data_IF_168571673580
#
_entry.id   IF_168571673580
#
_cell.length_a   1.000
_cell.length_b   1.000
_cell.length_c   1.000
_cell.angle_alpha   90.00
_cell.angle_beta   90.00
_cell.angle_gamma   90.00
#
_symmetry.space_group_name_H-M   'P 1'
#
loop_
_entity.id
_entity.type
_entity.pdbx_description
1 polymer ?
#
# COMPACT_ATOMS: atom_id res chain seq x y z
N UNK A 1 -16.96 42.27 24.06
CA UNK A 1 -15.58 41.28 24.34
C UNK A 1 -16.27 39.89 24.58
N UNK A 2 -17.46 40.01 24.88
CA UNK A 2 -17.49 38.42 24.51
C UNK A 2 -17.70 36.93 23.23
N UNK A 3 -17.92 37.83 22.00
CA UNK A 3 -17.82 36.99 20.87
C UNK A 3 -16.47 36.51 20.10
N UNK A 4 -14.91 36.84 20.50
CA UNK A 4 -13.89 36.95 20.39
C UNK A 4 -13.62 35.37 20.92
N UNK A 5 -13.70 35.10 22.13
CA UNK A 5 -14.23 33.81 23.31
C UNK A 5 -14.41 33.24 22.66
N UNK A 6 -15.59 33.03 21.79
CA UNK A 6 -16.68 31.97 21.29
C UNK A 6 -16.03 31.06 19.90
N UNK A 7 -15.43 32.06 19.46
CA UNK A 7 -14.85 31.98 18.06
C UNK A 7 -13.26 30.97 18.11
N UNK A 8 -12.86 32.01 19.27
CA UNK A 8 -11.26 30.64 19.70
C UNK A 8 -11.85 29.08 20.43
N UNK A 9 -12.81 28.80 21.42
CA UNK A 9 -13.42 27.81 21.61
C UNK A 9 -13.60 26.63 20.34
N UNK A 10 -14.38 27.43 19.05
CA UNK A 10 -14.72 26.61 18.34
C UNK A 10 -13.55 26.20 17.62
N UNK A 11 -12.81 26.84 17.00
CA UNK A 11 -10.85 26.53 16.89
C UNK A 11 -10.70 25.41 17.41
N UNK A 12 -10.28 25.76 18.99
CA UNK A 12 -9.60 24.66 19.38
C UNK A 12 -10.58 23.82 19.26
N UNK A 13 -11.83 23.25 19.28
CA UNK A 13 -12.83 22.01 19.51
C UNK A 13 -12.90 21.55 18.10
N UNK A 14 -12.17 21.85 17.07
CA UNK A 14 -12.00 21.57 15.78
C UNK A 14 -10.52 21.05 15.30
N UNK A 15 -9.46 21.53 15.85
CA UNK A 15 -8.14 20.96 15.85
C UNK A 15 -8.19 19.69 16.66
N UNK A 16 -9.25 19.23 17.81
CA UNK A 16 -9.80 17.85 18.34
C UNK A 16 -10.13 16.72 17.46
N UNK A 17 -10.14 17.04 16.81
CA UNK A 17 -10.18 15.53 15.95
C UNK A 17 -9.89 14.18 16.13
N UNK A 18 -10.13 13.80 17.66
CA UNK A 18 -8.87 12.61 17.65
C UNK A 18 -8.50 11.95 16.22
N UNK A 19 -7.32 12.01 15.74
CA UNK A 19 -6.53 10.72 14.46
C UNK A 19 -7.28 9.48 14.62
N UNK A 20 -8.59 9.24 14.00
CA UNK A 20 -8.73 8.19 14.17
C UNK A 20 -8.01 6.87 13.46
N UNK A 21 -7.33 5.97 14.30
CA UNK A 21 -6.42 4.62 14.25
C UNK A 21 -6.92 4.08 13.07
N UNK A 22 -5.89 3.34 11.77
CA UNK A 22 -6.62 3.25 10.84
C UNK A 22 -6.95 2.12 11.25
N UNK A 23 -6.84 1.36 12.65
CA UNK A 23 -8.12 0.40 13.05
C UNK A 23 -9.07 0.63 13.31
N UNK A 24 -9.59 1.74 13.49
CA UNK A 24 -10.93 2.70 13.80
C UNK A 24 -11.23 2.24 12.51
N UNK A 25 -10.89 3.09 11.84
CA UNK A 25 -11.01 2.86 10.21
C UNK A 25 -11.60 1.47 9.41
N UNK A 26 -10.86 0.65 9.76
CA UNK A 26 -10.93 -0.53 9.18
C UNK A 26 -11.87 -1.42 10.01
N UNK A 27 -12.26 -1.09 11.65
CA UNK A 27 -14.12 -1.45 12.07
C UNK A 27 -15.05 -0.88 11.31
N UNK A 28 -14.98 0.38 11.07
CA UNK A 28 -15.65 0.76 10.56
C UNK A 28 -16.34 0.57 8.99
N UNK A 29 -15.34 0.47 8.03
CA UNK A 29 -15.44 0.23 6.69
C UNK A 29 -15.41 -1.62 6.78
N UNK A 30 -15.27 -2.38 7.86
CA UNK A 30 -15.87 -3.73 8.33
C UNK A 30 -17.57 -3.71 8.46
N UNK A 31 -17.63 -2.70 9.14
CA UNK A 31 -19.45 -2.79 9.60
C UNK A 31 -20.06 -2.69 8.09
N UNK A 32 -19.46 -1.55 7.41
CA UNK A 32 -20.25 -1.12 6.22
C UNK A 32 -20.01 -2.06 4.83
N UNK A 33 -19.27 -3.37 5.48
CA UNK A 33 -19.04 -4.88 4.53
C UNK A 33 -18.44 -3.91 3.30
N UNK A 34 -17.45 -3.53 3.49
CA UNK A 34 -16.68 -2.74 2.44
C UNK A 34 -15.30 -3.68 2.19
N UNK A 35 -14.98 -4.10 3.76
CA UNK A 35 -13.59 -4.67 3.87
C UNK A 35 -13.68 -6.53 4.23
N UNK A 36 -12.97 -7.13 3.80
CA UNK A 36 -12.66 -8.55 3.77
C UNK A 36 -11.96 -9.04 4.95
N UNK A 37 -12.47 -10.10 5.91
CA UNK A 37 -11.89 -10.26 7.13
C UNK A 37 -10.58 -10.95 7.04
N UNK A 38 -10.18 -11.46 6.21
CA UNK A 38 -8.96 -12.21 6.11
C UNK A 38 -8.03 -11.72 4.58
N UNK A 39 -6.75 -11.13 4.98
CA UNK A 39 -5.46 -11.17 4.01
C UNK A 39 -5.17 -13.00 4.76
N UNK A 40 -4.29 -13.23 3.89
CA UNK A 40 -3.21 -14.22 3.72
C UNK A 40 -1.81 -14.15 3.89
N UNK A 41 -1.59 -14.33 4.99
CA UNK A 41 0.04 -14.13 5.17
C UNK A 41 0.94 -14.69 3.65
N UNK A 42 2.05 -14.47 3.42
CA UNK A 42 3.00 -15.23 2.22
C UNK A 42 4.58 -15.09 3.24
N UNK A 43 4.85 -15.57 3.27
CA UNK A 43 6.77 -15.85 3.61
C UNK A 43 7.58 -16.66 2.85
N UNK A 44 8.43 -15.79 2.83
CA UNK A 44 9.44 -16.34 1.64
C UNK A 44 10.51 -15.84 2.78
N UNK A 45 12.29 -16.23 1.98
CA UNK A 45 13.34 -15.98 2.26
C UNK A 45 13.34 -14.64 2.12
N UNK A 46 13.04 -14.13 1.09
CA UNK A 46 13.79 -12.12 1.67
C UNK A 46 12.32 -11.40 1.44
N UNK A 47 11.04 -11.87 1.76
CA UNK A 47 10.12 -11.20 1.82
C UNK A 47 8.98 -11.26 2.76
N UNK A 48 8.48 -10.77 3.26
CA UNK A 48 6.98 -10.86 4.24
C UNK A 48 5.88 -10.39 3.59
N UNK A 49 4.71 -10.66 3.51
CA UNK A 49 3.59 -9.83 3.09
C UNK A 49 2.37 -10.29 3.39
N UNK A 50 1.34 -9.88 3.06
CA UNK A 50 -0.46 -10.50 3.32
C UNK A 50 -0.94 -9.75 1.55
N UNK A 51 -1.61 -10.96 1.42
CA UNK A 51 -2.00 -11.26 -0.01
C UNK A 51 -3.79 -10.85 0.52
N UNK A 52 -4.26 -10.13 -0.50
CA UNK A 52 -5.37 -9.29 0.01
C UNK A 52 -6.79 -10.51 -0.73
N UNK A 53 -7.64 -10.50 0.16
CA UNK A 53 -8.45 -12.00 -0.97
C UNK A 53 -9.71 -11.01 -1.90
N UNK A 54 -9.99 -11.64 -2.52
CA UNK A 54 -11.20 -11.47 -3.49
C UNK A 54 -12.50 -10.80 -3.19
N UNK A 55 -12.76 -9.57 -3.69
CA UNK A 55 -13.63 -8.82 -3.08
C UNK A 55 -13.36 -7.49 -2.49
N UNK A 56 -12.05 -7.35 -2.28
CA UNK A 56 -11.60 -6.28 -1.34
C UNK A 56 -11.13 -5.21 -2.53
N UNK A 57 -11.12 -4.12 -2.52
CA UNK A 57 -10.43 -3.35 -3.17
C UNK A 57 -9.70 -1.63 -2.94
N UNK A 58 -9.82 -1.65 -1.39
CA UNK A 58 -9.14 -0.95 -0.60
C UNK A 58 -9.13 0.50 -1.50
N UNK A 59 -8.36 2.00 -1.15
CA UNK A 59 -8.20 2.71 -1.98
C UNK A 59 -7.80 3.32 -3.55
N UNK A 60 -6.64 1.94 -3.66
CA UNK A 60 -5.83 1.59 -4.12
C UNK A 60 -6.38 1.11 -5.70
N UNK A 61 -7.85 0.67 -5.64
CA UNK A 61 -7.95 0.04 -7.12
C UNK A 61 -9.76 0.34 -6.66
N UNK A 62 -10.05 0.79 -8.12
CA UNK A 62 -11.79 1.41 -8.25
C UNK A 62 -12.80 0.19 -8.35
N UNK A 63 -13.78 0.83 -7.20
CA UNK A 63 -14.75 -0.16 -6.70
C UNK A 63 -15.61 -1.26 -8.17
N UNK A 64 -15.43 -0.32 -9.37
CA UNK A 64 -15.90 -1.21 -10.20
C UNK A 64 -15.11 -2.62 -11.01
N UNK A 65 -13.77 -2.64 -10.11
CA UNK A 65 -12.61 -3.66 -10.86
C UNK A 65 -13.25 -4.91 -10.20
N UNK A 66 -13.00 -6.01 -10.92
CA UNK A 66 -13.29 -7.39 -10.34
C UNK A 66 -11.39 -7.51 -9.52
N UNK A 67 -11.75 -7.72 -7.91
CA UNK A 67 -10.44 -8.27 -7.64
C UNK A 67 -10.53 -9.41 -7.37
N UNK A 68 -9.12 -10.26 -7.06
CA UNK A 68 -9.00 -11.25 -6.95
C UNK A 68 -7.77 -12.11 -5.97
N UNK A 69 -7.93 -13.07 -5.38
CA UNK A 69 -6.91 -13.57 -4.73
C UNK A 69 -5.51 -14.13 -5.59
N UNK A 70 -4.53 -13.43 -5.34
CA UNK A 70 -3.02 -14.10 -6.01
C UNK A 70 -2.70 -15.40 -5.40
N UNK A 71 -2.71 -16.18 -6.32
CA UNK A 71 -1.72 -17.48 -5.90
C UNK A 71 -0.10 -17.29 -5.82
N UNK A 72 0.09 -18.24 -5.20
CA UNK A 72 1.68 -18.01 -4.35
C UNK A 72 2.81 -17.96 -5.81
N UNK A 73 2.52 -18.80 -6.76
CA UNK A 73 3.50 -18.72 -8.01
C UNK A 73 3.14 -16.96 -8.98
N UNK A 74 2.52 -16.37 -8.78
CA UNK A 74 1.90 -15.48 -9.35
C UNK A 74 2.66 -14.61 -7.93
N UNK A 75 2.92 -14.42 -7.04
CA UNK A 75 3.38 -13.78 -5.95
C UNK A 75 4.92 -13.81 -6.36
N UNK A 76 5.34 -15.36 -6.63
CA UNK A 76 6.80 -15.51 -6.90
C UNK A 76 7.57 -14.85 -7.89
N UNK A 77 6.35 -14.45 -9.27
CA UNK A 77 6.74 -13.33 -10.16
C UNK A 77 6.30 -12.02 -10.05
N UNK A 78 5.14 -11.92 -8.84
CA UNK A 78 5.84 -10.32 -9.03
C UNK A 78 7.22 -9.27 -7.78
N UNK A 79 7.62 -10.26 -7.73
CA UNK A 79 8.61 -10.13 -6.42
C UNK A 79 9.94 -10.48 -6.97
N UNK A 80 10.00 -11.45 -8.24
CA UNK A 80 10.83 -11.52 -9.51
C UNK A 80 11.05 -10.21 -10.32
N UNK A 81 10.20 -9.78 -10.91
CA UNK A 81 9.45 -8.74 -11.98
C UNK A 81 10.06 -7.22 -10.72
N UNK A 82 9.41 -7.38 -9.93
CA UNK A 82 9.89 -6.17 -8.69
C UNK A 82 11.79 -5.82 -8.97
N UNK A 83 11.95 -6.99 -8.07
CA UNK A 83 13.83 -7.22 -8.66
C UNK A 83 14.22 -6.76 -9.29
N UNK A 84 13.89 -7.28 -10.49
CA UNK A 84 14.02 -7.15 -11.85
C UNK A 84 14.70 -5.48 -12.40
N UNK A 85 12.82 -5.24 -12.26
CA UNK A 85 12.72 -3.75 -12.87
C UNK A 85 12.95 -2.79 -12.19
N UNK A 86 13.27 -3.09 -10.78
CA UNK A 86 12.73 -1.63 -10.33
C UNK A 86 13.84 -0.61 -10.25
N UNK A 87 15.06 -0.93 -10.24
CA UNK A 87 16.26 0.10 -11.44
C UNK A 87 15.87 1.23 -11.97
N UNK A 88 15.65 0.04 -13.56
CA UNK A 88 15.11 0.51 -14.55
C UNK A 88 13.61 1.32 -14.82
N UNK A 89 13.01 1.25 -13.88
CA UNK A 89 11.40 1.87 -14.21
C UNK A 89 11.97 3.10 -13.38
N UNK A 90 13.03 3.64 -12.17
CA UNK A 90 12.99 4.14 -11.07
C UNK A 90 13.76 5.36 -12.26
N UNK A 91 15.19 5.13 -13.21
CA UNK A 91 15.63 5.34 -14.19
C UNK A 91 15.12 6.73 -14.85
N UNK A 92 13.97 5.89 -15.27
CA UNK A 92 13.19 5.97 -16.51
C UNK A 92 11.83 7.66 -16.23
N UNK A 93 11.72 7.37 -15.25
CA UNK A 93 10.06 8.26 -14.54
C UNK A 93 10.83 9.78 -14.29
N UNK A 94 10.60 10.51 -14.94
CA UNK A 94 10.66 12.43 -14.82
C UNK A 94 10.20 12.87 -13.78
N UNK A 95 9.52 12.38 -12.80
CA UNK A 95 9.82 12.51 -11.62
C UNK A 95 10.23 12.19 -10.01
N UNK A 96 11.53 11.73 -11.08
CA UNK A 96 12.29 11.44 -10.19
C UNK A 96 13.49 12.76 -10.41
N UNK A 97 13.95 13.61 -9.74
CA UNK A 97 14.92 14.73 -10.04
C UNK A 97 16.26 13.83 -9.99
N UNK A 98 16.71 12.93 -9.32
CA UNK A 98 17.78 12.16 -8.85
C UNK A 98 17.67 10.80 -8.42
N UNK A 99 17.95 10.40 -9.22
CA UNK A 99 18.14 8.44 -8.69
C UNK A 99 19.65 7.51 -8.40
N UNK A 100 19.48 7.42 -7.04
CA UNK A 100 20.73 6.14 -6.63
C UNK A 100 20.54 5.22 -7.05
N UNK A 101 21.10 4.98 -8.40
CA UNK A 101 20.46 2.90 -8.75
C UNK A 101 21.05 2.42 -6.79
N UNK A 102 20.24 1.35 -7.24
CA UNK A 102 20.54 -0.16 -6.16
C UNK A 102 21.40 -1.09 -6.34
N UNK A 103 22.51 -1.04 -5.94
CA UNK A 103 23.38 -2.54 -6.53
C UNK A 103 22.64 -4.00 -5.77
N UNK A 104 21.90 -4.14 -4.84
CA UNK A 104 21.12 -5.44 -4.94
C UNK A 104 19.84 -5.06 -4.08
N UNK A 105 18.64 -4.75 -5.33
CA UNK A 105 17.46 -4.57 -4.77
C UNK A 105 16.83 -5.39 -4.29
N UNK A 106 16.69 -6.65 -4.29
CA UNK A 106 16.63 -7.79 -3.34
C UNK A 106 16.45 -7.36 -1.82
N UNK A 107 17.93 -6.99 -1.51
CA UNK A 107 18.51 -6.97 -0.03
C UNK A 107 18.11 -5.38 0.16
N UNK A 108 17.85 -3.92 -0.37
CA UNK A 108 17.18 -2.73 -0.08
C UNK A 108 15.95 -3.40 -0.18
N UNK A 109 15.13 -4.29 -0.80
CA UNK A 109 13.66 -4.46 -0.54
C UNK A 109 13.14 -5.35 0.77
N UNK A 110 14.34 -6.27 1.02
CA UNK A 110 13.93 -6.84 2.39
C UNK A 110 13.33 -6.11 3.52
N UNK A 111 13.70 -4.80 3.42
CA UNK A 111 13.67 -3.96 4.80
C UNK A 111 11.70 -3.80 4.73
N UNK A 112 11.16 -4.10 3.46
CA UNK A 112 9.91 -3.45 3.72
C UNK A 112 8.98 -4.90 3.95
N UNK A 113 7.70 -4.37 4.55
CA UNK A 113 6.84 -5.57 4.63
C UNK A 113 6.12 -5.28 3.25
N UNK A 114 5.49 -6.31 2.72
CA UNK A 114 4.39 -6.28 1.39
C UNK A 114 3.15 -6.55 2.08
N UNK A 115 2.12 -5.46 0.94
CA UNK A 115 1.10 -5.90 1.12
C UNK A 115 0.86 -6.23 -1.01
N UNK A 116 -0.33 -7.39 -0.98
CA UNK A 116 -0.44 -7.32 -2.75
C UNK A 116 -1.89 -7.73 -2.70
N UNK A 117 -2.62 -6.71 -3.84
CA UNK A 117 -3.94 -6.90 -4.23
C UNK A 117 -4.13 -6.99 -5.83
N UNK A 118 -4.40 -8.20 -6.28
CA UNK A 118 -4.63 -8.73 -7.36
C UNK A 118 -5.82 -8.35 -7.96
N UNK A 119 -6.34 -7.32 -9.67
CA UNK A 119 -7.66 -7.04 -9.57
C UNK A 119 -7.35 -7.41 -11.50
N UNK A 120 -8.52 -7.34 -11.97
CA UNK A 120 -8.27 -7.34 -13.47
C UNK A 120 -8.60 -5.50 -13.50
N UNK A 121 -7.76 -5.50 -15.52
CA UNK A 121 -8.30 -4.26 -15.95
C UNK A 121 -9.62 -4.06 -16.69
N UNK A 122 -9.59 -2.86 -17.14
CA UNK A 122 -10.90 -2.81 -18.43
C UNK A 122 -10.89 -3.96 -19.58
N UNK A 123 -9.75 -4.39 -20.03
CA UNK A 123 -9.61 -4.91 -20.99
C UNK A 123 -9.13 -6.97 -20.57
N UNK A 124 -9.22 -7.19 -19.30
CA UNK A 124 -9.52 -8.14 -18.74
C UNK A 124 -8.17 -8.92 -18.13
N UNK A 125 -6.92 -7.99 -18.10
CA UNK A 125 -5.74 -8.25 -18.04
C UNK A 125 -5.59 -8.54 -16.43
N UNK A 126 -4.72 -9.81 -16.18
CA UNK A 126 -4.45 -9.42 -14.53
C UNK A 126 -3.36 -8.23 -13.75
N UNK A 127 -3.61 -7.94 -13.26
CA UNK A 127 -2.78 -6.58 -12.51
C UNK A 127 -2.56 -7.12 -11.28
N UNK A 128 -1.49 -6.59 -10.22
CA UNK A 128 -1.07 -6.40 -9.06
C UNK A 128 -0.75 -5.23 -8.84
N UNK A 129 -1.81 -4.53 -7.69
CA UNK A 129 -1.20 -3.50 -6.50
C UNK A 129 -0.23 -4.08 -5.61
N UNK A 130 1.42 -3.59 -5.28
CA UNK A 130 2.02 -3.92 -4.62
C UNK A 130 2.16 -2.71 -3.70
N UNK A 131 1.90 -2.75 -2.40
CA UNK A 131 2.39 -1.78 -1.69
C UNK A 131 3.56 -2.03 -0.52
N UNK A 132 4.68 -1.62 -0.77
CA UNK A 132 5.81 -2.00 0.40
C UNK A 132 5.57 -0.57 1.36
N UNK A 133 5.82 -1.37 2.69
CA UNK A 133 6.06 -0.25 4.17
C UNK A 133 6.89 -0.82 4.78
N UNK A 134 7.93 0.01 5.14
CA UNK A 134 9.16 -0.22 6.61
C UNK A 134 8.60 0.30 7.52
N UNK A 135 8.12 -0.67 8.11
CA UNK A 135 7.15 -0.85 9.14
C UNK A 135 8.55 -1.33 10.57
N UNK A 136 9.67 -1.33 10.63
CA UNK A 136 10.65 -1.23 11.48
C UNK A 136 10.52 -0.15 12.25
N UNK A 137 10.72 -0.17 13.87
CA UNK A 137 10.91 0.54 14.80
C UNK A 137 9.70 1.50 14.87
N UNK A 138 9.77 2.84 14.92
CA UNK A 138 8.64 3.40 14.41
C UNK A 138 7.21 3.33 13.76
N UNK A 139 7.79 2.62 12.29
CA UNK A 139 6.87 2.60 11.14
C UNK A 139 5.96 1.45 11.45
N UNK A 140 5.67 0.99 12.94
CA UNK A 140 4.81 -0.17 12.95
C UNK A 140 3.60 0.46 13.77
N UNK A 141 3.61 1.47 14.41
CA UNK A 141 2.41 2.39 15.04
C UNK A 141 2.06 3.44 13.57
N UNK A 142 2.91 3.74 12.02
CA UNK A 142 1.89 4.41 11.31
C UNK A 142 1.39 3.35 10.36
N UNK A 143 1.80 2.04 10.37
CA UNK A 143 1.02 0.75 9.32
C UNK A 143 0.66 0.04 10.61
N UNK A 144 -0.72 0.50 11.27
CA UNK A 144 -1.64 0.05 12.33
C UNK A 144 -2.57 -1.26 11.33
N UNK A 145 -2.80 -2.53 11.53
CA UNK A 145 -3.95 -2.80 11.37
C UNK A 145 -3.21 -3.35 9.15
N UNK A 146 -2.00 -2.85 8.96
CA UNK A 146 -1.35 -3.56 8.18
C UNK A 146 -1.54 -4.74 7.32
N UNK A 147 -2.06 -5.35 8.17
CA UNK A 147 -2.38 -6.96 7.91
C UNK A 147 -4.09 -7.22 7.16
N UNK A 148 -4.66 -5.64 7.38
CA UNK A 148 -5.99 -5.80 7.28
C UNK A 148 -6.95 -5.06 6.56
N UNK A 149 -5.69 -4.03 6.26
CA UNK A 149 -6.04 -2.64 5.15
C UNK A 149 -5.06 -2.60 4.31
N UNK A 150 -5.20 -2.10 2.87
CA UNK A 150 -4.00 -1.62 2.29
C UNK A 150 -3.80 0.04 3.10
N UNK A 151 -2.77 0.37 3.81
CA UNK A 151 -2.41 1.34 4.45
C UNK A 151 -1.61 2.50 3.42
N UNK A 152 -2.65 3.19 2.94
CA UNK A 152 -1.73 4.12 2.38
C UNK A 152 -1.79 5.55 2.62
N UNK A 153 -0.60 6.06 3.10
CA UNK A 153 -0.74 7.38 3.49
C UNK A 153 0.25 8.55 2.83
N UNK A 154 0.00 9.85 2.95
CA UNK A 154 0.75 10.90 2.48
C UNK A 154 1.45 11.65 3.66
N UNK A 155 2.65 12.35 3.23
CA UNK A 155 3.53 13.60 4.48
C UNK A 155 4.73 12.71 4.41
N UNK A 156 5.73 13.18 4.84
CA UNK A 156 7.24 12.97 5.25
C UNK A 156 7.66 11.87 5.30
N UNK A 157 6.87 11.51 6.56
CA UNK A 157 7.02 9.82 7.08
C UNK A 157 6.40 9.13 5.75
N UNK A 158 5.56 8.80 5.35
CA UNK A 158 5.43 7.88 4.54
C UNK A 158 5.64 8.23 3.01
N UNK A 159 6.12 8.93 2.36
CA UNK A 159 7.01 9.11 1.05
C UNK A 159 8.03 8.70 1.56
N UNK A 160 9.00 8.53 2.49
CA UNK A 160 10.33 8.00 2.78
C UNK A 160 10.12 6.34 3.53
N UNK A 161 8.90 6.12 3.75
CA UNK A 161 8.87 4.55 4.44
C UNK A 161 8.21 3.48 3.46
N UNK A 162 7.50 4.31 2.71
CA UNK A 162 5.95 3.45 2.09
C UNK A 162 6.28 3.75 0.02
N UNK A 163 6.29 2.80 -0.81
CA UNK A 163 6.62 2.53 -2.05
C UNK A 163 5.16 2.06 -2.79
N UNK A 164 5.08 2.26 -3.69
CA UNK A 164 3.93 1.67 -4.36
C UNK A 164 4.11 1.21 -5.94
N UNK A 165 3.81 0.20 -6.31
CA UNK A 165 3.82 -0.28 -7.42
C UNK A 165 2.65 -0.86 -8.08
N UNK A 166 2.39 -0.76 -9.58
CA UNK A 166 1.41 -1.74 -10.56
C UNK A 166 2.43 -2.71 -11.15
N UNK A 167 1.91 -4.04 -11.01
CA UNK A 167 2.70 -4.77 -12.08
C UNK A 167 1.41 -5.19 -12.86
N UNK A 168 1.62 -5.53 -14.13
CA UNK A 168 1.34 -6.36 -14.76
C UNK A 168 1.39 -7.40 -14.91
N UNK A 169 0.56 -9.09 -14.66
CA UNK A 169 1.44 -10.02 -14.56
C UNK A 169 1.69 -10.76 -16.02
N UNK A 170 0.72 -10.26 -16.87
CA UNK A 170 0.66 -11.61 -18.03
C UNK A 170 1.98 -10.74 -18.83
N UNK A 171 2.29 -9.51 -19.00
CA UNK A 171 3.50 -9.23 -19.93
C UNK A 171 4.42 -8.71 -18.74
N UNK A 172 4.49 -9.22 -17.25
CA UNK A 172 5.47 -9.18 -16.35
C UNK A 172 6.26 -7.88 -16.41
N UNK A 173 5.57 -6.80 -16.28
CA UNK A 173 6.03 -5.42 -16.41
C UNK A 173 5.44 -4.73 -14.92
N UNK A 174 6.72 -3.72 -14.68
CA UNK A 174 6.63 -3.33 -13.44
C UNK A 174 6.27 -1.44 -13.73
N UNK A 175 5.01 -1.02 -13.46
CA UNK A 175 4.96 0.70 -13.61
C UNK A 175 5.01 1.34 -12.45
N UNK A 176 5.29 2.55 -12.35
CA UNK A 176 5.41 3.46 -11.37
C UNK A 176 4.02 4.31 -11.81
N UNK A 177 3.10 3.80 -10.50
CA UNK A 177 1.64 4.91 -11.03
C UNK A 177 2.15 6.49 -9.86
#
# INVERSE_FOLDING_TARGET
MKKTAYILLILVLVIIRPAFSQCEEYEYLKEQGLLSDTSYFVKARRFVGYIFPEGYHGDLVDKNKTTFRLSENEIVLIESVLITQYNEVHLKDSRVIEYKRKRNVGRFLNKYDRQYLGYFSDTGEKWCVVLLANRKRRGKHYFECFDRMMSFGFGEFYEKNQRYFRIDIENESLIMP
#
